data_IF_631203142474
#
_entry.id   IF_631203142474
#
_cell.length_a   1.000
_cell.length_b   1.000
_cell.length_c   1.000
_cell.angle_alpha   90.00
_cell.angle_beta   90.00
_cell.angle_gamma   90.00
#
_symmetry.space_group_name_H-M   'P 1'
#
loop_
_entity.id
_entity.type
_entity.pdbx_description
1 polymer ?
#
# COMPACT_ATOMS: atom_id res chain seq x y z
N UNK A 1 2.36 28.04 6.03
CA UNK A 1 2.26 27.45 7.33
C UNK A 1 0.56 26.99 7.07
N UNK A 2 0.76 25.16 6.46
CA UNK A 2 -0.34 24.37 5.95
C UNK A 2 0.00 22.88 7.43
N UNK A 3 -1.28 23.55 8.02
CA UNK A 3 -1.30 22.33 9.47
C UNK A 3 -1.96 20.87 8.97
N UNK A 4 -0.67 20.09 8.64
CA UNK A 4 -0.83 18.58 8.42
C UNK A 4 -1.32 18.20 9.42
N UNK A 5 -2.35 18.29 10.12
CA UNK A 5 -2.91 17.30 10.72
C UNK A 5 -2.99 16.08 10.59
N UNK A 6 -2.30 14.74 10.99
CA UNK A 6 -2.46 14.11 10.43
C UNK A 6 -3.89 13.10 10.59
N UNK A 7 -3.94 12.00 9.40
CA UNK A 7 -5.95 11.56 8.98
C UNK A 7 -6.35 10.85 10.71
N UNK A 8 -5.47 10.78 11.67
CA UNK A 8 -5.92 10.64 12.92
C UNK A 8 -6.38 11.34 13.84
N UNK A 9 -6.79 12.63 13.34
CA UNK A 9 -7.36 13.46 14.76
C UNK A 9 -8.60 13.39 14.52
N UNK A 10 -9.16 13.41 13.07
CA UNK A 10 -10.47 13.90 12.94
C UNK A 10 -11.15 12.40 13.34
N UNK A 11 -10.82 11.29 13.88
CA UNK A 11 -11.77 10.22 14.25
C UNK A 11 -11.46 9.79 16.05
N UNK A 12 -11.46 10.62 16.39
CA UNK A 12 -10.92 10.17 18.06
C UNK A 12 -12.01 10.06 18.92
N UNK A 13 -13.22 9.79 18.65
CA UNK A 13 -14.72 9.51 19.24
C UNK A 13 -15.45 8.46 18.27
N UNK A 14 -15.16 7.20 18.81
CA UNK A 14 -16.24 6.32 19.06
C UNK A 14 -15.59 5.35 19.56
N UNK A 15 -15.97 4.76 20.73
CA UNK A 15 -15.01 3.73 21.43
C UNK A 15 -16.31 2.63 21.08
N UNK A 16 -15.02 1.60 20.47
CA UNK A 16 -15.66 0.23 19.42
C UNK A 16 -15.86 -0.56 20.81
N UNK A 17 -16.91 -1.17 21.32
CA UNK A 17 -16.52 -2.62 22.08
C UNK A 17 -16.12 -3.72 21.51
N UNK A 18 -15.21 -3.93 22.56
CA UNK A 18 -14.33 -5.42 22.37
C UNK A 18 -15.44 -6.62 22.15
N UNK A 19 -15.76 -6.70 21.05
CA UNK A 19 -16.42 -7.90 20.72
C UNK A 19 -17.44 -8.02 19.44
N UNK A 20 -16.50 -8.46 18.06
CA UNK A 20 -17.04 -8.67 16.99
C UNK A 20 -18.03 -9.78 16.86
N UNK A 21 -18.96 -9.66 17.64
CA UNK A 21 -19.97 -10.64 17.88
C UNK A 21 -21.05 -10.31 17.42
N UNK A 22 -21.84 -10.25 16.33
CA UNK A 22 -23.21 -10.08 15.96
C UNK A 22 -23.49 -8.49 15.79
N UNK A 23 -22.92 -7.62 15.72
CA UNK A 23 -23.17 -6.53 15.72
C UNK A 23 -23.78 -6.45 13.99
N UNK A 24 -24.47 -5.83 13.39
CA UNK A 24 -25.43 -5.60 12.24
C UNK A 24 -25.25 -4.53 11.88
N UNK A 25 -24.66 -4.18 11.51
CA UNK A 25 -23.89 -2.51 10.42
C UNK A 25 -24.98 -2.18 9.72
N UNK A 26 -25.69 -1.20 9.77
CA UNK A 26 -27.17 -0.47 9.06
C UNK A 26 -26.32 0.86 8.23
N UNK A 27 -26.58 0.93 7.23
CA UNK A 27 -26.38 2.41 7.07
C UNK A 27 -27.13 3.47 7.02
N UNK A 28 -27.02 4.73 6.54
CA UNK A 28 -28.22 5.80 6.97
C UNK A 28 -29.33 5.66 6.65
N UNK A 29 -29.92 4.36 6.01
CA UNK A 29 -30.85 4.29 5.16
C UNK A 29 -31.73 3.37 5.77
N UNK A 30 -30.67 2.39 6.81
CA UNK A 30 -31.33 1.17 7.64
C UNK A 30 -31.16 -0.02 7.02
N UNK A 31 -30.03 -0.08 6.09
CA UNK A 31 -30.13 -1.23 4.79
C UNK A 31 -28.64 -1.68 5.55
N UNK A 32 -29.10 -3.07 5.84
CA UNK A 32 -27.63 -3.94 6.90
C UNK A 32 -26.79 -4.13 5.50
N UNK A 33 -25.29 -3.65 6.08
CA UNK A 33 -23.81 -4.01 5.86
C UNK A 33 -23.96 -5.74 5.28
N UNK A 34 -24.01 -5.91 4.65
CA UNK A 34 -23.93 -7.85 4.35
C UNK A 34 -22.45 -8.35 3.86
N UNK A 35 -21.94 -7.36 2.98
CA UNK A 35 -20.42 -7.61 2.10
C UNK A 35 -19.45 -7.06 2.09
N UNK A 36 -18.54 -7.81 1.89
CA UNK A 36 -17.11 -7.09 2.11
C UNK A 36 -16.04 -7.62 0.91
N UNK A 37 -15.78 -6.12 0.30
CA UNK A 37 -15.59 -6.16 -1.13
C UNK A 37 -13.67 -6.63 -0.79
N UNK A 38 -13.12 -7.74 -1.30
CA UNK A 38 -11.24 -8.11 -0.84
C UNK A 38 -10.99 -7.45 -2.67
N UNK A 39 -9.90 -6.54 -2.26
CA UNK A 39 -9.08 -6.24 -3.05
C UNK A 39 -7.28 -7.36 -3.10
N UNK A 40 -7.35 -7.93 -3.71
CA UNK A 40 -5.98 -9.02 -4.64
C UNK A 40 -5.30 -8.34 -5.17
N UNK A 41 -4.40 -7.65 -5.25
CA UNK A 41 -3.36 -7.18 -6.02
C UNK A 41 -1.99 -8.17 -5.94
N UNK A 42 -1.74 -9.31 -7.09
CA UNK A 42 -0.67 -9.93 -7.09
C UNK A 42 0.13 -9.31 -8.47
N UNK A 43 1.15 -9.86 -8.96
CA UNK A 43 2.38 -9.62 -9.05
C UNK A 43 1.61 -9.39 -10.85
N UNK A 44 1.07 -10.31 -11.19
CA UNK A 44 0.68 -10.11 -12.40
C UNK A 44 -1.01 -9.63 -12.85
N UNK A 45 -1.90 -9.76 -12.01
CA UNK A 45 -2.98 -9.23 -12.05
C UNK A 45 -3.57 -8.82 -10.94
N UNK A 46 -5.09 -7.77 -11.39
CA UNK A 46 -5.94 -7.37 -10.33
C UNK A 46 -6.71 -8.47 -9.70
N UNK A 47 -7.40 -8.76 -8.66
CA UNK A 47 -8.67 -9.45 -8.77
C UNK A 47 -9.47 -8.86 -7.31
N UNK A 48 -10.62 -8.82 -7.72
CA UNK A 48 -11.49 -8.48 -6.59
C UNK A 48 -12.35 -9.73 -6.35
N UNK A 49 -12.96 -9.48 -5.07
CA UNK A 49 -14.14 -10.26 -4.53
C UNK A 49 -15.13 -10.17 -3.85
N UNK A 50 -16.39 -10.50 -3.98
CA UNK A 50 -17.22 -9.98 -3.19
C UNK A 50 -17.44 -10.89 -1.84
N UNK A 51 -17.69 -11.14 -0.93
CA UNK A 51 -18.09 -11.93 0.40
C UNK A 51 -19.10 -11.71 0.83
N UNK A 52 -19.82 -12.89 1.30
CA UNK A 52 -20.92 -12.27 2.31
C UNK A 52 -20.57 -12.82 3.51
N UNK A 53 -21.41 -12.18 4.96
CA UNK A 53 -21.23 -12.51 5.98
C UNK A 53 -21.23 -14.05 6.66
N UNK A 54 -21.07 -14.81 5.66
CA UNK A 54 -20.78 -16.11 6.00
C UNK A 54 -19.63 -16.59 5.10
N UNK A 55 -18.93 -15.66 4.15
CA UNK A 55 -18.02 -15.74 3.78
C UNK A 55 -18.04 -16.68 2.38
N UNK A 56 -19.00 -16.18 2.30
CA UNK A 56 -19.55 -17.09 0.47
C UNK A 56 -19.06 -16.36 -0.93
N UNK A 57 -18.51 -16.57 -1.81
CA UNK A 57 -18.03 -15.69 -2.68
C UNK A 57 -19.77 -15.38 -3.56
N UNK A 58 -19.87 -14.12 -3.66
CA UNK A 58 -20.96 -13.70 -4.35
C UNK A 58 -20.68 -12.96 -5.35
N UNK A 59 -19.45 -12.79 -5.62
CA UNK A 59 -18.69 -12.27 -7.55
C UNK A 59 -17.35 -11.97 -7.34
N UNK A 60 -16.75 -12.09 -8.41
CA UNK A 60 -15.19 -11.90 -8.73
C UNK A 60 -15.05 -11.59 -10.02
N UNK A 61 -14.04 -10.85 -10.19
CA UNK A 61 -12.94 -10.22 -11.19
C UNK A 61 -12.19 -10.26 -11.15
N UNK A 62 -11.01 -10.04 -12.68
CA UNK A 62 -9.78 -10.27 -12.64
C UNK A 62 -9.43 -9.87 -14.01
N UNK A 63 -8.06 -8.87 -13.96
CA UNK A 63 -7.63 -8.98 -15.12
C UNK A 63 -6.27 -8.69 -14.98
N UNK A 64 -5.23 -9.26 -15.95
CA UNK A 64 -3.75 -9.32 -16.02
C UNK A 64 -3.73 -7.85 -16.71
N UNK A 65 -2.17 -7.25 -16.21
CA UNK A 65 -1.32 -6.50 -16.37
C UNK A 65 -0.24 -6.48 -16.79
N UNK A 66 0.58 -5.45 -17.75
CA UNK A 66 1.62 -5.82 -18.93
C UNK A 66 3.04 -6.00 -17.48
N UNK A 67 3.60 -6.92 -17.84
CA UNK A 67 5.02 -7.11 -17.39
C UNK A 67 5.98 -6.23 -18.09
N UNK A 68 6.93 -5.56 -17.86
CA UNK A 68 7.70 -4.53 -18.42
C UNK A 68 9.52 -5.37 -17.64
N UNK A 69 10.15 -6.00 -18.62
CA UNK A 69 11.44 -6.57 -18.29
C UNK A 69 12.70 -5.60 -19.30
N UNK A 70 13.34 -4.11 -18.93
CA UNK A 70 13.82 -3.63 -19.57
C UNK A 70 15.64 -4.04 -19.92
N UNK A 71 15.65 -4.95 -18.70
CA UNK A 71 17.14 -5.22 -19.42
C UNK A 71 17.15 -6.27 -18.20
N UNK A 72 18.12 -7.26 -18.60
CA UNK A 72 18.32 -8.59 -17.78
C UNK A 72 18.18 -8.49 -16.27
N UNK A 73 17.51 -9.12 -15.01
CA UNK A 73 17.31 -8.57 -14.05
C UNK A 73 16.58 -7.40 -13.52
N UNK A 74 15.93 -6.98 -14.77
CA UNK A 74 14.47 -5.72 -14.14
C UNK A 74 13.23 -5.88 -14.24
N UNK A 75 12.71 -5.42 -13.25
CA UNK A 75 11.34 -6.35 -13.48
C UNK A 75 11.05 -4.81 -13.00
N UNK A 76 9.31 -4.03 -13.83
CA UNK A 76 8.99 -2.99 -13.74
C UNK A 76 7.35 -3.30 -14.12
N UNK A 77 6.26 -2.51 -13.14
CA UNK A 77 4.74 -2.71 -13.68
C UNK A 77 4.85 -1.35 -13.79
N UNK A 78 3.51 -1.18 -14.48
CA UNK A 78 3.54 0.76 -14.60
C UNK A 78 2.07 0.81 -13.41
N UNK A 79 2.65 1.27 -12.51
CA UNK A 79 1.32 2.13 -11.17
C UNK A 79 0.34 2.38 -11.81
N UNK A 80 -0.09 3.17 -12.84
CA UNK A 80 -1.13 3.56 -13.32
C UNK A 80 -2.11 2.35 -13.90
N UNK A 81 -1.30 1.68 -14.86
CA UNK A 81 -2.39 0.06 -15.01
C UNK A 81 -2.31 -0.41 -13.62
N UNK A 82 -1.89 -0.50 -12.83
CA UNK A 82 -2.06 -1.70 -11.64
C UNK A 82 -3.48 -0.83 -11.44
N UNK A 83 -3.41 0.61 -10.99
CA UNK A 83 -4.71 1.22 -10.53
C UNK A 83 -6.00 1.37 -11.20
N UNK A 84 -5.69 1.45 -12.50
CA UNK A 84 -6.90 1.56 -13.10
C UNK A 84 -7.66 -0.27 -13.51
N UNK A 85 -6.71 -0.94 -13.72
CA UNK A 85 -7.23 -2.67 -13.70
C UNK A 85 -8.12 -3.00 -12.20
N UNK A 86 -6.78 -2.26 -11.22
CA UNK A 86 -7.82 -2.59 -9.80
C UNK A 86 -9.31 -2.07 -9.47
N UNK A 87 -9.25 -1.11 -10.13
CA UNK A 87 -10.42 -0.01 -10.54
C UNK A 87 -11.76 -0.84 -11.09
N UNK A 88 -11.12 -1.27 -12.12
CA UNK A 88 -12.27 -1.71 -13.17
C UNK A 88 -12.81 -3.25 -12.40
N UNK A 89 -11.41 -4.16 -12.13
CA UNK A 89 -12.00 -5.54 -11.34
C UNK A 89 -12.95 -5.17 -9.97
N UNK A 90 -13.09 -4.10 -9.54
CA UNK A 90 -13.84 -3.26 -8.20
C UNK A 90 -15.24 -3.61 -8.60
N UNK A 91 -15.57 -2.60 -9.98
CA UNK A 91 -16.60 -2.48 -10.27
C UNK A 91 -17.19 -3.77 -11.06
N UNK A 92 -16.47 -4.27 -11.75
CA UNK A 92 -16.89 -5.80 -12.39
C UNK A 92 -17.63 -6.76 -11.02
N UNK A 93 -16.48 -6.82 -10.58
CA UNK A 93 -16.95 -8.05 -9.20
C UNK A 93 -18.58 -7.59 -7.99
N UNK A 94 -18.29 -6.25 -7.99
CA UNK A 94 -19.75 -5.83 -7.68
C UNK A 94 -20.89 -5.92 -8.37
N UNK A 95 -20.63 -5.71 -9.74
CA UNK A 95 -21.75 -5.79 -10.48
C UNK A 95 -22.35 -7.37 -11.14
N UNK A 96 -21.43 -7.92 -11.36
CA UNK A 96 -21.22 -10.03 -10.66
C UNK A 96 -22.37 -9.88 -9.60
N UNK A 97 -21.69 -10.10 -8.03
CA UNK A 97 -22.34 -10.10 -7.10
C UNK A 97 -23.77 -9.33 -7.05
N UNK A 98 -24.08 -8.44 -7.48
CA UNK A 98 -25.14 -7.80 -7.62
C UNK A 98 -25.11 -6.64 -6.33
N UNK A 99 -24.05 -6.58 -5.87
CA UNK A 99 -23.87 -5.88 -4.18
C UNK A 99 -23.67 -4.39 -4.72
N UNK A 100 -24.34 -3.52 -4.30
CA UNK A 100 -24.28 -2.08 -4.12
C UNK A 100 -22.59 -1.49 -3.21
N UNK A 101 -22.26 -0.19 -3.37
CA UNK A 101 -21.67 0.05 -2.41
C UNK A 101 -22.13 0.06 -1.00
N UNK A 102 -23.65 0.85 -0.69
CA UNK A 102 -24.33 0.96 0.27
C UNK A 102 -24.43 -0.47 1.34
N UNK A 103 -24.22 -1.04 0.54
CA UNK A 103 -24.32 -2.94 1.18
C UNK A 103 -23.17 -3.37 1.39
N UNK A 104 -21.91 -2.49 0.95
CA UNK A 104 -20.50 -2.84 1.46
C UNK A 104 -20.41 -2.61 2.95
N UNK A 105 -20.05 -3.20 3.70
CA UNK A 105 -19.14 -3.07 4.91
C UNK A 105 -17.78 -2.22 4.86
N UNK A 106 -17.46 -2.64 4.41
CA UNK A 106 -15.48 -2.13 3.84
C UNK A 106 -15.29 -3.02 3.02
N UNK A 107 -14.19 -2.18 2.91
CA UNK A 107 -13.05 -2.75 1.78
C UNK A 107 -11.73 -3.36 2.31
N UNK A 108 -11.06 -5.40 2.28
CA UNK A 108 -9.88 -5.25 2.57
C UNK A 108 -8.75 -5.06 1.21
N UNK A 109 -7.83 -4.90 1.86
CA UNK A 109 -6.67 -4.81 0.82
C UNK A 109 -5.83 -6.25 0.94
N UNK A 110 -5.31 -6.77 0.12
CA UNK A 110 -3.98 -7.50 -0.04
C UNK A 110 -3.48 -7.58 -1.43
N UNK A 111 -1.91 -7.63 -1.25
CA UNK A 111 -1.29 -7.19 -2.44
C UNK A 111 0.06 -8.19 -2.18
N UNK A 112 0.73 -8.25 -3.76
CA UNK A 112 2.44 -8.46 -3.51
C UNK A 112 3.13 -7.68 -2.83
N UNK A 113 3.92 -7.87 -1.60
CA UNK A 113 4.88 -7.04 -1.21
C UNK A 113 6.10 -6.39 -1.80
N UNK A 114 6.63 -5.67 -1.21
CA UNK A 114 8.08 -5.24 -1.56
C UNK A 114 8.03 -4.52 -2.97
N UNK A 115 7.18 -4.49 -3.65
CA UNK A 115 7.38 -3.52 -5.07
C UNK A 115 6.90 -1.98 -4.48
N UNK A 116 7.79 -1.19 -5.51
CA UNK A 116 7.89 0.30 -4.55
C UNK A 116 7.50 0.87 -5.72
N UNK A 117 6.40 1.97 -5.19
CA UNK A 117 5.80 2.92 -6.20
C UNK A 117 6.37 4.39 -5.23
N UNK A 118 7.14 5.29 -6.54
CA UNK A 118 7.39 6.68 -5.50
C UNK A 118 6.50 7.71 -6.29
N UNK A 119 5.90 8.42 -5.97
CA UNK A 119 4.91 9.31 -6.68
C UNK A 119 4.67 10.52 -6.56
N UNK A 120 4.22 11.82 -7.04
CA UNK A 120 3.81 12.99 -6.54
C UNK A 120 2.66 13.24 -6.39
N UNK A 121 3.13 14.19 -4.34
CA UNK A 121 1.89 14.01 -3.85
C UNK A 121 1.14 15.51 -3.96
N UNK A 122 1.46 16.57 -4.88
CA UNK A 122 0.42 17.09 -5.14
C UNK A 122 -0.56 16.73 -6.90
N UNK A 123 0.42 15.42 -7.92
CA UNK A 123 -0.59 15.24 -9.16
C UNK A 123 -0.73 13.53 -8.83
N UNK A 124 -0.26 12.96 -7.80
CA UNK A 124 -0.76 11.37 -8.22
C UNK A 124 0.17 10.39 -8.83
N UNK A 125 1.16 11.46 -9.76
CA UNK A 125 1.87 10.70 -10.74
C UNK A 125 3.24 10.18 -10.37
N UNK A 126 2.94 9.16 -10.41
CA UNK A 126 4.25 7.82 -10.40
C UNK A 126 5.60 9.08 -10.90
N UNK A 127 6.84 8.83 -10.56
CA UNK A 127 8.08 9.45 -11.41
C UNK A 127 9.00 8.53 -12.00
N UNK A 128 8.43 7.20 -11.54
CA UNK A 128 8.87 6.21 -11.93
C UNK A 128 7.84 5.26 -12.32
N UNK A 129 8.41 3.98 -12.68
CA UNK A 129 7.68 2.79 -12.72
C UNK A 129 7.74 1.83 -11.58
N UNK A 130 6.60 1.28 -10.84
CA UNK A 130 6.39 0.78 -9.97
C UNK A 130 7.68 -0.67 -10.24
N UNK A 131 8.71 -0.57 -8.87
CA UNK A 131 10.14 -1.60 -8.88
C UNK A 131 9.52 -3.14 -8.50
N UNK A 132 9.76 -3.78 -9.01
CA UNK A 132 8.91 -5.12 -8.83
C UNK A 132 9.80 -6.11 -7.60
N UNK A 133 9.27 -6.80 -6.73
CA UNK A 133 9.72 -7.29 -6.02
C UNK A 133 10.63 -8.31 -6.26
N UNK A 134 10.65 -9.21 -7.39
CA UNK A 134 11.31 -9.79 -8.23
C UNK A 134 13.15 -9.23 -8.75
N UNK A 135 12.67 -7.81 -8.95
CA UNK A 135 14.37 -6.73 -9.51
C UNK A 135 15.32 -7.14 -8.89
N UNK A 136 16.21 -7.27 -9.65
CA UNK A 136 17.67 -7.56 -9.08
C UNK A 136 19.07 -6.24 -9.28
N UNK A 137 18.14 -5.02 -9.61
CA UNK A 137 19.11 -4.06 -10.15
C UNK A 137 19.88 -3.25 -9.08
N UNK A 138 19.13 -3.30 -7.91
CA UNK A 138 20.51 -3.22 -6.51
C UNK A 138 20.86 -4.21 -5.86
N UNK A 139 21.40 -5.13 -6.55
CA UNK A 139 22.00 -6.34 -5.86
C UNK A 139 23.39 -5.85 -5.84
N UNK A 140 24.41 -5.10 -6.50
CA UNK A 140 25.50 -4.58 -5.96
C UNK A 140 25.34 -3.84 -5.14
N UNK A 141 24.59 -3.12 -5.19
CA UNK A 141 24.42 -2.01 -3.90
C UNK A 141 24.10 -2.76 -2.45
N UNK A 142 23.30 -3.92 -2.47
CA UNK A 142 23.22 -4.55 -1.28
C UNK A 142 24.88 -5.57 -1.06
N UNK A 143 25.61 -5.62 -1.48
CA UNK A 143 26.83 -6.79 -1.43
C UNK A 143 27.71 -5.51 -1.39
N UNK A 144 27.86 -4.16 -1.35
CA UNK A 144 28.59 -2.90 -1.04
C UNK A 144 28.68 -2.57 0.81
N UNK A 145 26.48 -2.92 1.34
CA UNK A 145 26.25 -2.86 2.07
C UNK A 145 26.45 -3.85 2.94
N UNK A 146 26.97 -4.78 2.41
CA UNK A 146 27.52 -6.53 3.33
C UNK A 146 29.17 -6.31 3.80
N UNK A 147 29.73 -5.56 2.26
CA UNK A 147 31.30 -5.42 2.59
C UNK A 147 31.63 -4.34 3.67
N UNK A 148 30.58 -3.75 3.96
CA UNK A 148 30.69 -2.54 4.74
C UNK A 148 30.38 -3.28 6.13
N UNK A 149 29.90 -4.12 6.69
CA UNK A 149 29.24 -4.65 7.72
C UNK A 149 28.07 -4.49 8.32
N UNK A 150 27.61 -3.59 7.34
CA UNK A 150 26.16 -3.14 7.98
C UNK A 150 24.71 -4.18 7.90
N UNK A 151 25.06 -5.45 7.41
CA UNK A 151 24.05 -6.62 7.00
C UNK A 151 23.68 -7.04 8.40
N UNK A 152 24.28 -7.17 9.75
CA UNK A 152 24.37 -7.26 11.20
C UNK A 152 22.90 -6.26 11.88
N UNK A 153 23.49 -5.13 11.72
CA UNK A 153 22.24 -3.72 11.66
C UNK A 153 21.19 -3.95 11.23
N UNK A 154 20.75 -4.11 10.10
CA UNK A 154 19.94 -4.34 9.33
C UNK A 154 18.95 -5.40 9.51
N UNK A 155 19.38 -7.01 10.11
CA UNK A 155 18.89 -8.50 10.53
C UNK A 155 18.55 -7.88 11.54
N UNK A 156 19.01 -7.43 12.99
CA UNK A 156 18.65 -7.04 14.41
C UNK A 156 17.25 -6.14 14.15
N UNK A 157 17.29 -5.09 13.46
CA UNK A 157 16.40 -4.14 13.67
C UNK A 157 14.75 -4.80 12.28
N UNK A 158 15.50 -5.47 11.40
CA UNK A 158 14.06 -5.32 10.87
C UNK A 158 13.72 -7.16 10.40
N UNK A 159 14.71 -8.11 10.87
CA UNK A 159 15.00 -9.11 10.45
C UNK A 159 15.10 -9.85 9.60
N UNK A 160 15.37 -8.87 8.48
CA UNK A 160 15.71 -9.03 7.15
C UNK A 160 17.17 -9.50 6.52
N UNK A 161 17.75 -9.95 5.72
CA UNK A 161 18.75 -10.20 5.02
C UNK A 161 19.38 -8.73 4.26
N UNK A 162 19.96 -8.36 3.56
CA UNK A 162 20.28 -7.39 2.79
C UNK A 162 20.12 -8.03 1.63
N UNK A 163 18.94 -7.66 0.66
CA UNK A 163 18.76 -8.36 -0.34
C UNK A 163 17.92 -7.52 -1.43
N UNK A 164 18.08 -6.95 -2.52
CA UNK A 164 17.38 -6.06 -3.42
C UNK A 164 15.76 -6.27 -3.60
N UNK A 165 15.50 -7.98 -2.92
CA UNK A 165 13.91 -8.49 -2.67
C UNK A 165 13.58 -7.14 -2.28
N UNK A 166 13.57 -6.29 -0.82
CA UNK A 166 13.30 -5.60 -0.13
C UNK A 166 12.83 -4.16 -0.71
N UNK A 167 11.83 -3.41 -0.30
CA UNK A 167 11.65 -1.93 -0.96
C UNK A 167 12.83 -0.51 -0.68
N UNK A 168 13.55 -0.99 0.58
CA UNK A 168 14.12 0.50 0.86
C UNK A 168 15.48 0.73 0.04
N UNK A 169 16.39 -0.64 -0.47
CA UNK A 169 17.19 -0.39 -2.06
C UNK A 169 16.77 0.25 -2.89
N UNK A 170 15.66 -0.20 -3.41
CA UNK A 170 14.55 0.17 -5.14
C UNK A 170 14.31 2.10 -4.42
N UNK A 171 13.98 2.18 -3.63
CA UNK A 171 13.52 3.48 -3.49
C UNK A 171 14.76 4.48 -2.96
N UNK A 172 15.91 3.55 -2.71
CA UNK A 172 17.52 4.23 -2.56
C UNK A 172 17.79 4.80 -4.42
N UNK A 173 17.44 3.64 -5.16
CA UNK A 173 17.51 3.62 -6.74
C UNK A 173 16.79 4.34 -7.20
N UNK A 174 15.51 4.73 -6.81
CA UNK A 174 15.02 5.38 -7.69
C UNK A 174 15.05 7.31 -7.62
N UNK A 175 16.10 7.50 -6.41
CA UNK A 175 16.21 9.02 -5.46
C UNK A 175 17.36 8.93 -6.21
N UNK A 176 18.28 8.26 -6.56
CA UNK A 176 19.68 8.28 -7.20
C UNK A 176 19.54 8.50 -8.74
N UNK A 177 18.99 7.59 -9.49
CA UNK A 177 18.81 7.45 -10.79
C UNK A 177 17.95 8.11 -11.22
N UNK A 178 16.46 8.94 -10.83
CA UNK A 178 15.48 9.77 -11.70
C UNK A 178 15.82 11.11 -11.32
N UNK A 179 16.53 12.02 -12.46
CA UNK A 179 16.40 12.89 -12.81
C UNK A 179 15.47 14.44 -11.90
N UNK A 180 16.28 14.82 -10.10
CA UNK A 180 15.54 15.70 -9.71
C UNK A 180 14.59 15.24 -8.42
N UNK A 181 14.37 14.19 -8.39
CA UNK A 181 13.49 13.09 -7.77
C UNK A 181 14.24 13.39 -6.23
N UNK A 182 15.80 13.11 -5.79
CA UNK A 182 16.43 13.46 -4.57
C UNK A 182 15.66 14.36 -3.79
N UNK A 183 16.08 16.02 -4.63
CA UNK A 183 15.71 16.96 -4.34
C UNK A 183 14.03 17.71 -4.13
N UNK A 184 13.31 16.78 -5.06
CA UNK A 184 11.84 16.87 -4.51
C UNK A 184 11.67 16.38 -3.41
N UNK A 185 12.10 14.83 -2.73
CA UNK A 185 11.83 14.22 -2.01
C UNK A 185 12.65 15.29 -0.76
N UNK A 186 13.57 14.99 -0.61
CA UNK A 186 13.44 16.24 0.66
C UNK A 186 13.51 17.45 1.01
N UNK A 187 12.45 17.66 0.17
CA UNK A 187 11.23 19.02 0.12
C UNK A 187 9.99 18.58 0.42
N UNK A 188 9.50 17.08 1.06
CA UNK A 188 8.59 16.44 1.18
C UNK A 188 7.15 16.42 0.34
N UNK A 189 7.89 16.58 -1.06
CA UNK A 189 6.97 17.02 -2.25
C UNK A 189 6.68 15.42 -2.97
N UNK A 190 7.32 14.43 -2.77
CA UNK A 190 6.92 13.11 -3.06
C UNK A 190 6.11 11.67 -2.08
N UNK A 191 6.09 11.35 -2.28
CA UNK A 191 5.14 10.10 -1.24
C UNK A 191 5.82 8.01 -1.99
N UNK A 192 5.93 7.99 -0.99
CA UNK A 192 6.71 6.46 -0.88
C UNK A 192 5.32 5.34 -1.02
N UNK A 193 5.27 4.43 -1.33
CA UNK A 193 4.53 3.40 -0.71
C UNK A 193 5.19 1.94 -1.53
N UNK A 194 4.59 0.95 -0.85
CA UNK A 194 4.27 -0.88 -1.43
C UNK A 194 2.64 -0.49 -2.24
N UNK A 195 2.20 -2.04 -2.63
CA UNK A 195 0.89 -1.20 -3.65
C UNK A 195 0.19 -1.44 -2.60
N UNK A 196 -0.29 -1.92 -1.70
CA UNK A 196 -0.97 -1.04 -0.09
C UNK A 196 -1.17 0.12 -0.37
N UNK A 197 0.30 0.97 0.12
CA UNK A 197 -0.33 2.76 -0.01
C UNK A 197 -0.42 3.30 -1.39
N UNK A 198 -0.37 2.48 -2.00
CA UNK A 198 -0.82 3.06 -3.54
C UNK A 198 -2.05 2.76 -4.38
N UNK A 199 -2.93 1.89 -3.40
CA UNK A 199 -3.73 1.59 -3.87
C UNK A 199 -4.89 2.32 -3.09
N UNK A 200 -4.49 2.45 -1.36
CA UNK A 200 -5.41 3.25 -0.33
C UNK A 200 -5.24 5.02 -0.92
N UNK A 201 -4.16 5.55 -1.67
CA UNK A 201 -3.88 7.13 -2.02
C UNK A 201 -4.67 7.02 -3.24
N UNK A 202 -4.86 6.06 -3.94
CA UNK A 202 -5.88 6.61 -5.27
C UNK A 202 -7.34 6.52 -4.91
N UNK A 203 -7.79 4.92 -4.10
CA UNK A 203 -9.35 4.94 -3.36
C UNK A 203 -9.44 6.14 -2.65
N UNK A 204 -8.30 6.63 -1.86
CA UNK A 204 -8.99 7.99 -1.05
C UNK A 204 -9.06 9.51 -1.69
N UNK A 205 -7.95 9.35 -3.32
CA UNK A 205 -7.30 10.88 -3.55
C UNK A 205 -6.72 11.29 -2.96
N UNK A 206 -5.65 10.92 -2.46
CA UNK A 206 -4.36 11.36 -1.83
C UNK A 206 -5.21 12.16 -0.57
N UNK A 207 -6.12 11.66 0.27
CA UNK A 207 -6.32 11.97 1.66
C UNK A 207 -5.75 11.30 2.44
N UNK A 208 -5.24 9.77 2.49
CA UNK A 208 -4.66 9.07 3.19
C UNK A 208 -3.06 8.43 2.70
N UNK A 209 -2.48 8.69 3.34
CA UNK A 209 -0.93 8.02 2.76
C UNK A 209 -0.23 7.29 4.07
N UNK A 210 -0.81 5.43 3.95
CA UNK A 210 -0.85 4.87 4.83
C UNK A 210 0.03 3.60 4.54
N UNK A 211 0.57 2.74 5.20
CA UNK A 211 0.68 1.43 5.12
C UNK A 211 0.66 0.32 6.58
N UNK A 212 0.37 -0.44 6.42
CA UNK A 212 -0.13 -1.98 7.52
C UNK A 212 1.48 -2.37 7.80
N UNK A 213 1.33 -2.59 9.09
CA UNK A 213 2.57 -3.19 9.93
C UNK A 213 3.63 -4.59 8.58
N UNK A 214 2.32 -5.59 8.31
CA UNK A 214 3.16 -6.44 7.12
C UNK A 214 3.31 -5.75 6.08
N UNK A 215 3.15 -4.67 5.39
CA UNK A 215 3.65 -4.52 4.29
C UNK A 215 4.97 -3.53 5.28
N UNK A 216 4.76 -2.30 5.84
CA UNK A 216 6.34 -1.59 6.81
C UNK A 216 7.27 -2.82 6.94
N UNK A 217 6.98 -3.94 7.75
CA UNK A 217 8.01 -4.82 7.86
C UNK A 217 8.90 -5.66 6.88
N UNK A 218 8.52 -4.77 5.65
CA UNK A 218 9.46 -5.48 4.58
C UNK A 218 9.85 -4.96 3.57
N UNK A 219 10.33 -3.64 4.33
CA UNK A 219 10.97 -2.32 3.26
C UNK A 219 12.00 -2.53 3.30
N UNK A 220 13.58 -2.95 4.76
CA UNK A 220 14.10 -2.84 5.41
C UNK A 220 14.57 -1.21 6.36
N UNK A 221 13.37 -0.57 6.24
CA UNK A 221 13.30 0.43 6.77
C UNK A 221 12.22 0.42 8.63
N UNK A 222 11.82 -0.49 8.68
CA UNK A 222 10.94 -0.59 9.78
C UNK A 222 11.68 -1.25 10.70
N UNK A 223 11.76 -0.74 12.12
CA UNK A 223 12.31 -1.70 13.50
C UNK A 223 11.05 -2.75 13.85
N UNK A 224 11.16 -3.60 13.76
CA UNK A 224 9.98 -4.64 13.77
C UNK A 224 9.85 -4.88 15.84
N UNK A 225 10.55 -4.53 16.44
CA UNK A 225 10.88 -4.28 17.91
C UNK A 225 10.14 -3.23 18.12
N UNK A 226 10.18 -1.95 17.80
CA UNK A 226 9.85 -0.85 18.38
C UNK A 226 8.97 -0.32 17.55
N UNK A 227 8.14 -1.07 16.17
CA UNK A 227 7.12 -0.91 15.83
C UNK A 227 7.32 0.40 14.79
N UNK A 228 7.95 0.90 14.32
CA UNK A 228 8.03 2.42 13.96
C UNK A 228 8.98 2.35 12.45
N UNK A 229 9.26 3.10 11.82
CA UNK A 229 10.34 3.69 10.81
C UNK A 229 11.83 3.77 11.64
N UNK A 230 13.22 3.34 11.00
CA UNK A 230 14.14 3.76 11.98
C UNK A 230 14.66 4.06 11.32
N UNK A 231 15.54 5.46 12.18
CA UNK A 231 15.76 6.52 11.69
C UNK A 231 17.58 6.18 11.28
N UNK A 232 18.08 5.10 11.59
CA UNK A 232 19.38 5.17 11.26
C UNK A 232 19.39 4.10 9.81
N UNK A 233 18.28 2.76 9.66
CA UNK A 233 18.11 2.75 8.45
C UNK A 233 18.05 3.21 7.53
N UNK A 234 17.13 4.80 7.67
CA UNK A 234 17.30 5.84 6.98
C UNK A 234 18.26 6.46 6.55
N UNK A 235 18.91 6.71 7.57
CA UNK A 235 20.42 7.53 7.35
C UNK A 235 21.31 6.90 6.13
N UNK A 236 21.44 5.59 6.91
CA UNK A 236 22.42 4.53 5.76
C UNK A 236 21.50 4.29 4.21
N UNK A 237 20.74 4.34 4.22
CA UNK A 237 20.32 4.42 2.92
C UNK A 237 19.49 5.91 1.93
N UNK A 238 20.00 7.13 2.98
CA UNK A 238 19.89 8.38 2.49
C UNK A 238 18.34 8.65 2.51
N UNK A 239 17.29 8.17 3.08
CA UNK A 239 16.05 8.11 2.45
C UNK A 239 15.29 9.18 3.49
N UNK A 240 14.97 9.76 2.61
CA UNK A 240 14.02 11.34 3.46
C UNK A 240 12.79 10.38 4.52
N UNK A 241 12.81 10.91 5.71
CA UNK A 241 11.23 10.48 6.41
C UNK A 241 10.03 11.01 5.70
N UNK A 242 10.21 12.24 5.14
CA UNK A 242 9.19 12.71 4.33
C UNK A 242 8.21 12.00 3.41
N UNK A 243 9.06 11.02 2.74
CA UNK A 243 8.71 10.16 1.62
C UNK A 243 7.13 9.13 2.36
N UNK A 244 8.18 8.48 3.96
CA UNK A 244 7.72 7.66 4.21
C UNK A 244 5.73 7.90 4.23
N UNK A 245 4.75 6.31 4.49
CA UNK A 245 3.45 6.63 4.77
C UNK A 245 3.44 6.59 6.69
N UNK A 246 2.60 7.21 6.78
CA UNK A 246 1.79 6.14 7.67
C UNK A 246 1.90 5.06 8.66
N UNK A 247 2.44 4.05 9.67
CA UNK A 247 2.21 2.95 9.49
C UNK A 247 0.70 2.26 10.78
N UNK A 248 0.07 1.52 9.94
CA UNK A 248 -1.00 1.18 11.10
C UNK A 248 -1.41 -0.28 11.44
N UNK A 249 -2.18 -0.75 12.08
CA UNK A 249 -2.54 -1.89 11.95
C UNK A 249 -3.29 -2.38 10.68
N UNK A 250 -3.10 -3.94 10.42
CA UNK A 250 -3.68 -4.44 9.68
C UNK A 250 -5.02 -4.15 9.35
N UNK A 251 -5.65 -4.23 10.51
CA UNK A 251 -7.15 -4.51 11.11
C UNK A 251 -7.49 -2.73 11.81
N UNK A 252 -7.72 -1.98 11.05
CA UNK A 252 -8.18 -0.67 11.19
C UNK A 252 -8.70 -0.24 10.10
N UNK A 253 -9.50 1.05 10.25
CA UNK A 253 -10.16 1.35 9.68
C UNK A 253 -9.63 2.71 9.34
N UNK A 254 -8.34 3.06 7.96
CA UNK A 254 -7.89 3.44 7.22
C UNK A 254 -8.34 5.15 6.91
N UNK A 255 -9.43 5.17 6.51
CA UNK A 255 -10.19 6.36 5.60
C UNK A 255 -11.48 5.51 4.65
N UNK A 256 -12.66 6.61 4.14
CA UNK A 256 -13.21 6.27 3.30
C UNK A 256 -12.70 6.56 2.17
N UNK A 257 -13.35 5.32 0.76
CA UNK A 257 -13.43 5.41 -0.35
C UNK A 257 -13.83 6.93 -0.83
N UNK A 258 -13.18 7.53 -1.83
CA UNK A 258 -13.69 8.48 -2.80
C UNK A 258 -13.72 8.57 -4.52
N UNK A 259 -12.70 7.65 -4.66
CA UNK A 259 -12.47 7.17 -6.02
C UNK A 259 -12.61 5.79 -6.15
N UNK A 260 -13.25 5.44 -7.22
CA UNK A 260 -14.55 5.70 -7.51
C UNK A 260 -15.47 6.20 -6.96
N UNK A 261 -16.55 7.48 -7.54
CA UNK A 261 -17.59 7.80 -7.01
C UNK A 261 -18.52 6.95 -6.87
N UNK A 262 -18.89 6.00 -7.59
CA UNK A 262 -20.32 5.03 -7.10
C UNK A 262 -19.39 3.98 -5.82
N UNK A 263 -18.53 4.45 -5.14
CA UNK A 263 -18.06 3.59 -4.14
C UNK A 263 -17.90 4.48 -2.71
N UNK A 264 -18.20 5.87 -2.88
CA UNK A 264 -17.57 7.02 -1.69
C UNK A 264 -18.44 6.85 -0.52
N UNK A 265 -17.52 6.96 0.30
CA UNK A 265 -17.97 6.46 1.73
C UNK A 265 -17.92 5.51 2.51
N UNK A 266 -17.64 4.23 1.67
CA UNK A 266 -17.13 2.96 1.74
C UNK A 266 -16.18 2.90 2.71
N UNK A 267 -15.83 2.31 4.44
CA UNK A 267 -14.77 2.50 4.91
C UNK A 267 -13.14 1.13 4.10
N UNK A 268 -12.11 1.64 4.28
CA UNK A 268 -10.95 0.95 3.74
C UNK A 268 -10.64 0.40 5.09
N UNK A 269 -10.64 -0.45 5.76
CA UNK A 269 -10.84 -1.45 6.67
C UNK A 269 -9.82 -2.80 7.21
N UNK A 270 -9.31 -3.17 6.18
CA UNK A 270 -8.36 -3.68 6.75
C UNK A 270 -7.32 -3.77 4.93
N UNK A 271 -5.83 -4.30 5.53
CA UNK A 271 -4.71 -4.31 4.45
C UNK A 271 -3.57 -5.01 5.42
N UNK A 272 -3.44 -6.20 4.49
CA UNK A 272 -1.83 -7.24 4.94
C UNK A 272 -1.54 -7.77 3.86
N UNK A 273 -0.21 -7.89 3.63
CA UNK A 273 0.70 -8.45 2.87
C UNK A 273 -0.07 -10.13 2.29
N UNK A 274 0.64 -10.59 1.21
CA UNK A 274 0.17 -11.78 0.70
C UNK A 274 0.71 -13.18 1.14
N UNK A 275 1.02 -12.92 2.05
CA UNK A 275 2.42 -14.23 2.74
C UNK A 275 2.15 -14.09 3.91
#
# INVERSE_FOLDING_TARGET
MNDSRSCFEAWRIAEFPATLSGAILYNEKGTVKQAILALDQGTTSSRSIVFDQDARILGAAQQEFEQYFPKPGWVEHDAIEIWNSQRDVMQEALLKAKVTAEELAGIGITNQRETTVVWDRATGEPVYRAIVWQDRRTADFCEMLKSDGLEETFRQKTGLLLDPYFAGTKIRWILDHVEGVRGRAERGELAFGTIDSWLVWNLTRGSCHVTDVSNASRTLLFDIEQMRWDRELLEILQIPASLLPDVAQSSEVYGDVTDPPGMSGVPIAGMAGDQ
#
